data_IF_317858507393
#
_entry.id   IF_317858507393
#
_cell.length_a   1.000
_cell.length_b   1.000
_cell.length_c   1.000
_cell.angle_alpha   90.00
_cell.angle_beta   90.00
_cell.angle_gamma   90.00
#
_symmetry.space_group_name_H-M   'P 1'
#
loop_
_entity.id
_entity.type
_entity.pdbx_description
1 polymer ?
#
# COMPACT_ATOMS: atom_id res chain seq x y z
N UNK A 1 -24.06 47.13 45.78
CA UNK A 1 -23.84 45.77 46.07
C UNK A 1 -24.78 45.52 44.98
N UNK A 2 -23.84 45.03 43.80
CA UNK A 2 -23.98 45.84 42.75
C UNK A 2 -24.43 44.30 41.33
N UNK A 3 -25.91 43.88 41.18
CA UNK A 3 -26.75 42.92 40.97
C UNK A 3 -25.89 43.06 38.80
N UNK A 4 -25.31 41.95 38.96
CA UNK A 4 -24.56 41.66 37.04
C UNK A 4 -25.70 40.99 36.34
N UNK A 5 -26.09 42.27 35.56
CA UNK A 5 -27.40 41.64 34.86
C UNK A 5 -26.68 40.90 33.49
N UNK A 6 -27.65 40.08 33.25
CA UNK A 6 -27.61 38.90 32.29
C UNK A 6 -26.55 39.28 30.80
N UNK A 7 -27.16 40.76 30.68
CA UNK A 7 -26.21 40.74 29.28
C UNK A 7 -25.01 41.21 29.26
N UNK A 8 -24.51 41.79 30.36
CA UNK A 8 -22.91 41.96 30.19
C UNK A 8 -22.36 40.94 30.64
N UNK A 9 -22.94 39.52 31.08
CA UNK A 9 -21.96 38.40 30.94
C UNK A 9 -22.22 37.79 29.32
N UNK A 10 -22.57 38.16 28.25
CA UNK A 10 -22.80 37.78 26.97
C UNK A 10 -21.79 38.48 26.43
N UNK A 11 -21.38 40.15 26.89
CA UNK A 11 -20.33 40.76 26.48
C UNK A 11 -18.71 40.54 26.56
N UNK A 12 -18.81 39.57 27.58
CA UNK A 12 -17.81 39.23 27.92
C UNK A 12 -17.09 37.92 27.22
N UNK A 13 -18.33 37.20 27.20
CA UNK A 13 -17.99 36.52 25.93
C UNK A 13 -17.66 36.18 24.75
N UNK A 14 -17.87 37.38 24.15
CA UNK A 14 -17.69 37.82 22.65
C UNK A 14 -16.24 38.51 22.55
N UNK A 15 -15.80 38.66 23.52
CA UNK A 15 -14.20 38.88 23.07
C UNK A 15 -13.64 38.04 23.96
N UNK A 16 -13.62 37.21 24.40
CA UNK A 16 -12.66 35.81 24.33
C UNK A 16 -12.99 34.32 23.07
N UNK A 17 -13.72 35.02 22.23
CA UNK A 17 -13.86 34.59 21.02
C UNK A 17 -13.43 34.86 19.78
N UNK A 18 -12.16 35.63 19.92
CA UNK A 18 -11.62 35.86 18.64
C UNK A 18 -9.81 35.38 18.70
N UNK A 19 -9.28 34.71 19.87
CA UNK A 19 -8.40 33.59 19.95
C UNK A 19 -8.33 32.29 20.14
N UNK A 20 -9.25 31.75 19.98
CA UNK A 20 -9.39 29.98 19.51
C UNK A 20 -9.89 29.43 18.36
N UNK A 21 -9.71 28.58 17.51
CA UNK A 21 -8.37 27.79 17.50
C UNK A 21 -7.13 27.81 16.82
N UNK A 22 -6.37 27.94 16.94
CA UNK A 22 -5.15 27.42 16.29
C UNK A 22 -5.25 25.76 17.33
N UNK A 23 -6.07 25.07 16.90
CA UNK A 23 -6.10 23.40 17.22
C UNK A 23 -4.94 22.94 16.34
N UNK A 24 -3.58 23.14 16.69
CA UNK A 24 -2.21 22.79 16.41
C UNK A 24 -2.25 20.69 16.82
N UNK A 25 -3.17 20.84 15.61
CA UNK A 25 -3.54 19.04 15.50
C UNK A 25 -1.78 18.69 15.40
N UNK A 26 -1.54 18.05 16.57
CA UNK A 26 -0.18 16.93 16.39
C UNK A 26 -0.81 16.21 15.83
N UNK A 27 0.26 15.76 15.13
CA UNK A 27 0.49 14.61 14.38
C UNK A 27 0.40 13.22 15.12
N UNK A 28 0.05 12.66 15.16
CA UNK A 28 -0.07 10.46 15.66
C UNK A 28 1.22 10.44 15.15
N UNK A 29 2.39 11.32 15.55
CA UNK A 29 3.70 10.32 15.51
C UNK A 29 4.69 10.05 17.01
N UNK A 30 4.89 9.11 17.36
CA UNK A 30 5.06 9.20 18.79
C UNK A 30 6.49 10.07 18.84
N UNK A 31 7.40 10.30 17.89
CA UNK A 31 8.49 11.16 17.49
C UNK A 31 8.54 12.20 16.67
N UNK A 32 8.90 13.35 16.85
CA UNK A 32 8.33 14.90 15.71
C UNK A 32 9.74 13.85 14.52
N UNK A 33 9.15 14.35 13.10
CA UNK A 33 9.75 14.01 11.72
C UNK A 33 11.54 14.37 11.85
N UNK A 34 12.53 13.91 12.18
CA UNK A 34 13.67 14.23 11.70
C UNK A 34 14.53 13.63 10.74
N UNK A 35 14.25 12.96 9.95
CA UNK A 35 14.43 12.12 8.67
C UNK A 35 15.13 12.89 7.59
N UNK A 36 16.26 13.19 7.49
CA UNK A 36 16.46 14.00 6.58
C UNK A 36 16.67 13.80 4.90
N UNK A 37 16.03 15.20 4.28
CA UNK A 37 16.37 15.08 2.95
C UNK A 37 17.24 14.51 1.67
N UNK A 38 18.55 14.59 2.63
CA UNK A 38 19.95 14.07 2.26
C UNK A 38 19.83 12.71 2.17
N UNK A 39 19.18 11.77 2.55
CA UNK A 39 19.28 10.59 2.70
C UNK A 39 18.12 10.01 1.24
N UNK A 40 17.16 11.15 0.38
CA UNK A 40 16.54 10.68 -0.24
C UNK A 40 17.17 10.44 -1.55
N UNK A 41 16.02 10.38 -2.75
CA UNK A 41 16.58 10.31 -4.04
C UNK A 41 16.63 11.77 -4.59
N UNK A 42 16.21 12.72 -4.25
CA UNK A 42 15.93 14.00 -4.36
C UNK A 42 17.50 14.41 -3.76
N UNK A 43 17.89 14.37 -2.87
CA UNK A 43 19.37 14.33 -2.07
C UNK A 43 19.46 15.62 -1.83
N UNK A 44 18.08 16.56 -1.28
CA UNK A 44 17.75 17.56 -0.80
C UNK A 44 16.46 18.22 -0.98
N UNK A 45 15.74 18.97 -0.14
CA UNK A 45 14.42 19.30 0.47
C UNK A 45 14.25 20.21 1.39
N UNK A 46 12.98 20.69 1.33
CA UNK A 46 12.99 21.62 3.10
C UNK A 46 12.96 20.96 4.19
N UNK A 47 12.67 19.74 3.74
CA UNK A 47 12.44 19.13 5.12
C UNK A 47 10.84 18.89 5.59
N UNK A 48 9.90 19.41 5.13
CA UNK A 48 9.03 19.94 5.42
C UNK A 48 7.94 17.87 6.25
N UNK A 49 7.42 18.17 7.20
CA UNK A 49 6.54 16.57 7.76
C UNK A 49 5.92 16.12 6.65
N UNK A 50 6.05 14.63 6.27
CA UNK A 50 5.03 14.26 5.21
C UNK A 50 3.99 14.15 5.86
N UNK A 51 3.80 14.21 7.20
CA UNK A 51 2.35 13.65 7.64
C UNK A 51 1.18 15.27 7.15
N UNK A 52 1.92 16.15 6.79
CA UNK A 52 1.27 18.03 6.25
C UNK A 52 0.99 17.90 5.05
N UNK A 53 1.77 16.84 4.06
CA UNK A 53 1.96 16.79 2.85
C UNK A 53 0.61 15.88 2.44
N UNK A 54 0.15 16.69 1.13
CA UNK A 54 -0.93 15.52 0.52
C UNK A 54 -0.40 15.57 -1.14
N UNK A 55 -1.74 15.46 -2.11
CA UNK A 55 -1.11 15.61 -3.36
C UNK A 55 -2.33 16.48 -4.20
N UNK A 56 -1.93 17.85 -4.05
CA UNK A 56 -3.00 19.15 -4.07
C UNK A 56 -3.32 18.94 -5.80
N UNK A 57 -2.66 18.66 -6.52
CA UNK A 57 -2.74 18.32 -8.07
C UNK A 57 -3.59 17.04 -8.48
N UNK A 58 -3.84 16.17 -7.57
CA UNK A 58 -4.38 14.84 -8.03
C UNK A 58 -6.14 14.90 -7.09
N UNK A 59 -5.36 15.71 -5.70
CA UNK A 59 -6.83 16.10 -5.08
C UNK A 59 -7.79 17.08 -5.30
N UNK A 60 -7.69 18.09 -5.84
CA UNK A 60 -8.52 19.23 -6.48
C UNK A 60 -9.19 18.87 -8.01
N UNK A 61 -8.04 18.11 -8.80
CA UNK A 61 -8.76 17.38 -10.20
C UNK A 61 -9.94 16.38 -9.75
N UNK A 62 -9.52 15.26 -8.80
CA UNK A 62 -10.50 14.29 -8.71
C UNK A 62 -11.74 14.62 -7.58
N UNK A 63 -11.65 15.44 -6.87
CA UNK A 63 -12.72 16.19 -5.64
C UNK A 63 -13.78 16.83 -7.05
N UNK A 64 -12.92 17.69 -8.54
CA UNK A 64 -13.74 17.85 -9.03
C UNK A 64 -15.01 17.36 -9.56
N UNK A 65 -13.97 15.87 -10.45
CA UNK A 65 -14.72 14.36 -11.13
C UNK A 65 -15.61 13.99 -10.51
N UNK A 66 -15.84 13.80 -9.19
CA UNK A 66 -16.89 13.33 -8.63
C UNK A 66 -17.81 14.43 -8.05
N UNK A 67 -17.36 15.74 -7.88
CA UNK A 67 -18.70 16.43 -8.07
C UNK A 67 -19.55 17.23 -9.12
N UNK A 68 -18.84 16.76 -10.19
CA UNK A 68 -19.84 16.80 -11.31
C UNK A 68 -19.83 15.41 -12.01
N UNK A 69 -20.13 14.18 -11.12
CA UNK A 69 -20.68 12.85 -11.44
C UNK A 69 -20.02 12.13 -12.68
N UNK A 70 -18.52 12.63 -12.87
CA UNK A 70 -18.18 12.06 -14.23
C UNK A 70 -17.46 10.95 -13.62
N UNK A 71 -17.42 10.47 -12.61
CA UNK A 71 -16.20 9.61 -12.62
C UNK A 71 -17.14 8.15 -13.06
N UNK A 72 -18.58 7.52 -13.05
CA UNK A 72 -18.84 6.41 -14.08
C UNK A 72 -18.19 6.67 -15.42
N UNK A 73 -18.00 7.45 -15.91
CA UNK A 73 -17.89 7.80 -17.62
C UNK A 73 -16.55 7.76 -17.50
N UNK A 74 -15.86 8.61 -16.52
CA UNK A 74 -14.04 8.20 -16.42
C UNK A 74 -13.43 6.78 -16.48
N UNK A 75 -13.96 6.04 -15.20
CA UNK A 75 -13.99 4.62 -15.23
C UNK A 75 -14.11 3.90 -16.26
N UNK A 76 -15.47 3.89 -17.09
CA UNK A 76 -15.37 2.96 -18.46
C UNK A 76 -14.57 3.48 -19.25
N UNK A 77 -13.87 4.87 -19.95
CA UNK A 77 -12.81 4.98 -20.78
C UNK A 77 -11.59 4.71 -19.61
N UNK A 78 -11.32 4.30 -18.84
CA UNK A 78 -9.83 4.47 -18.16
C UNK A 78 -9.76 2.82 -18.35
N UNK A 79 -10.83 2.14 -17.76
CA UNK A 79 -11.04 0.18 -18.28
C UNK A 79 -9.80 -0.12 -19.71
N UNK A 80 -10.20 0.43 -20.32
CA UNK A 80 -9.65 0.86 -21.96
C UNK A 80 -7.81 0.93 -21.78
N UNK A 81 -7.64 1.91 -21.01
CA UNK A 81 -5.89 2.03 -20.74
C UNK A 81 -5.54 1.54 -19.68
N UNK A 82 -4.65 0.22 -20.60
CA UNK A 82 -3.99 -1.22 -19.96
C UNK A 82 -2.69 -1.00 -20.39
N UNK A 83 -1.76 -0.22 -21.04
CA UNK A 83 -0.43 -0.43 -21.43
C UNK A 83 0.01 0.98 -21.52
N UNK A 84 1.59 0.56 -20.76
CA UNK A 84 2.10 2.03 -20.48
C UNK A 84 2.28 2.97 -21.81
N UNK A 85 2.98 2.22 -22.85
CA UNK A 85 3.23 3.07 -24.02
C UNK A 85 1.92 3.51 -24.66
N UNK A 86 0.37 2.99 -23.91
CA UNK A 86 -0.87 2.96 -24.57
C UNK A 86 -0.98 4.78 -25.06
N UNK A 87 -1.56 5.17 -26.09
CA UNK A 87 -2.30 7.12 -26.10
C UNK A 87 -3.29 6.61 -24.81
N UNK A 88 -3.43 7.86 -24.40
CA UNK A 88 -4.86 7.96 -23.49
C UNK A 88 -6.10 8.18 -24.27
N UNK A 89 -6.96 7.40 -23.63
CA UNK A 89 -8.62 7.30 -24.02
C UNK A 89 -8.96 8.73 -24.54
N UNK A 90 -9.60 8.76 -25.57
CA UNK A 90 -10.45 9.75 -26.44
C UNK A 90 -11.48 9.93 -25.55
N UNK A 91 -11.66 11.34 -25.02
CA UNK A 91 -13.31 11.85 -24.47
C UNK A 91 -13.09 11.99 -22.73
N UNK A 92 -11.78 11.64 -23.21
CA UNK A 92 -11.33 12.05 -21.25
C UNK A 92 -11.70 13.35 -20.88
N UNK A 93 -12.07 14.44 -20.15
CA UNK A 93 -11.94 15.45 -19.89
C UNK A 93 -10.43 16.04 -19.30
N UNK A 94 -10.06 17.23 -19.81
CA UNK A 94 -9.41 17.89 -20.27
C UNK A 94 -8.37 18.11 -19.82
N UNK A 95 -8.69 18.83 -18.10
CA UNK A 95 -7.63 18.36 -17.27
C UNK A 95 -7.45 17.24 -16.54
N UNK A 96 -8.48 16.23 -16.46
CA UNK A 96 -7.70 14.80 -16.27
C UNK A 96 -6.96 14.43 -17.13
N UNK A 97 -6.80 14.71 -18.31
CA UNK A 97 -5.83 13.66 -19.60
C UNK A 97 -5.03 14.78 -19.36
N UNK A 98 -4.66 15.98 -19.22
CA UNK A 98 -3.40 16.82 -19.27
C UNK A 98 -2.83 16.48 -17.45
N UNK A 99 -3.46 16.29 -16.44
CA UNK A 99 -2.47 15.77 -15.76
C UNK A 99 -2.04 13.84 -15.55
N UNK A 100 -2.94 13.50 -16.47
CA UNK A 100 -2.33 11.95 -16.66
C UNK A 100 -1.16 11.95 -17.47
N UNK A 101 -1.16 12.84 -18.45
CA UNK A 101 0.20 12.99 -19.59
C UNK A 101 0.85 13.12 -18.51
N UNK A 102 1.47 14.53 -18.05
CA UNK A 102 2.32 14.64 -16.58
C UNK A 102 2.48 13.40 -16.07
N UNK A 103 1.58 12.72 -15.07
CA UNK A 103 1.54 11.36 -14.00
C UNK A 103 2.21 10.76 -14.96
N UNK A 104 2.38 10.13 -16.05
CA UNK A 104 2.57 8.55 -16.69
C UNK A 104 3.86 8.93 -16.85
N UNK A 105 5.25 10.21 -16.92
CA UNK A 105 6.43 9.98 -17.49
C UNK A 105 7.28 9.93 -16.11
N UNK A 106 8.19 8.75 -16.49
CA UNK A 106 9.01 7.94 -15.54
C UNK A 106 9.89 9.43 -15.17
N UNK A 107 10.34 9.11 -13.80
CA UNK A 107 11.18 10.59 -13.54
C UNK A 107 12.60 10.32 -13.88
N UNK A 108 13.28 11.39 -14.18
CA UNK A 108 14.18 11.69 -14.90
C UNK A 108 15.69 10.36 -14.63
N UNK A 109 15.55 10.35 -13.23
CA UNK A 109 16.55 9.34 -12.49
C UNK A 109 16.33 8.14 -12.77
N UNK A 110 15.58 7.52 -13.21
CA UNK A 110 15.31 6.29 -13.68
C UNK A 110 16.22 5.32 -14.58
N UNK A 111 16.78 4.26 -14.01
CA UNK A 111 17.69 3.46 -14.42
C UNK A 111 17.28 2.44 -15.13
N UNK A 112 17.21 2.20 -15.81
CA UNK A 112 16.79 1.10 -16.70
C UNK A 112 17.13 -0.19 -16.97
N UNK A 113 18.69 -0.21 -16.76
CA UNK A 113 19.17 -1.66 -16.12
C UNK A 113 18.98 -2.33 -14.54
N UNK A 114 18.96 -1.31 -14.08
CA UNK A 114 18.54 -1.35 -12.95
C UNK A 114 16.97 -2.13 -12.55
N UNK A 115 15.96 -1.49 -13.59
CA UNK A 115 15.08 -1.74 -14.01
C UNK A 115 14.93 -3.44 -14.39
N UNK A 116 15.41 -3.18 -15.50
CA UNK A 116 15.85 -4.92 -15.88
C UNK A 116 16.55 -5.55 -14.48
N UNK A 117 17.59 -5.53 -13.96
CA UNK A 117 17.92 -6.52 -12.89
C UNK A 117 16.82 -6.87 -11.95
N UNK A 118 16.40 -5.73 -11.75
CA UNK A 118 14.72 -5.74 -10.37
C UNK A 118 14.08 -6.79 -11.31
N UNK A 119 13.68 -6.98 -12.31
CA UNK A 119 12.91 -7.99 -13.05
C UNK A 119 13.55 -9.50 -12.84
N UNK A 120 14.36 -9.83 -12.72
CA UNK A 120 15.25 -10.82 -12.87
C UNK A 120 15.97 -11.53 -10.96
N UNK A 121 16.02 -10.07 -10.52
CA UNK A 121 15.61 -10.56 -8.83
C UNK A 121 14.23 -11.30 -8.50
N UNK A 122 12.98 -10.50 -9.10
CA UNK A 122 11.65 -10.71 -8.84
C UNK A 122 11.43 -12.23 -9.25
N UNK A 123 12.02 -12.54 -10.48
CA UNK A 123 11.90 -13.92 -11.62
C UNK A 123 12.22 -15.08 -10.17
N UNK A 124 13.77 -14.69 -9.95
CA UNK A 124 14.87 -15.66 -8.96
C UNK A 124 13.95 -16.34 -7.54
N UNK A 125 13.46 -14.73 -7.08
CA UNK A 125 13.06 -14.63 -5.95
C UNK A 125 11.52 -15.05 -5.69
N UNK A 126 10.68 -15.19 -6.49
CA UNK A 126 9.02 -15.23 -7.09
C UNK A 126 8.49 -16.02 -5.66
N UNK A 127 8.42 -16.80 -5.63
CA UNK A 127 8.11 -17.62 -4.70
C UNK A 127 8.51 -16.95 -2.84
N UNK A 128 9.65 -16.70 -2.65
CA UNK A 128 9.81 -15.81 -1.46
C UNK A 128 8.80 -14.47 -1.28
N UNK A 129 8.86 -13.67 -2.60
CA UNK A 129 8.34 -12.36 -2.91
C UNK A 129 6.40 -12.71 -2.60
N UNK A 130 6.31 -14.00 -3.26
CA UNK A 130 4.79 -14.38 -2.98
C UNK A 130 4.09 -14.18 -1.64
N UNK A 131 5.17 -15.16 -1.02
CA UNK A 131 5.11 -15.48 0.67
C UNK A 131 4.90 -13.97 1.27
N UNK A 132 5.94 -13.27 1.00
CA UNK A 132 6.20 -11.77 1.63
C UNK A 132 5.23 -11.24 1.49
N UNK A 133 5.20 -10.99 0.04
CA UNK A 133 3.80 -9.73 0.15
C UNK A 133 2.55 -10.19 0.29
N UNK A 134 1.93 -11.47 -0.01
CA UNK A 134 0.60 -11.86 0.35
C UNK A 134 0.35 -12.04 1.95
N UNK A 135 1.38 -12.67 2.76
CA UNK A 135 1.65 -12.82 4.17
C UNK A 135 1.63 -11.91 5.06
N UNK A 136 2.97 -11.38 5.20
CA UNK A 136 3.55 -10.19 5.29
C UNK A 136 2.96 -8.66 4.89
N UNK A 137 2.97 -8.32 3.81
CA UNK A 137 2.29 -7.15 3.77
C UNK A 137 1.06 -7.29 3.74
N UNK A 138 0.35 -7.84 3.06
CA UNK A 138 -0.89 -8.00 2.96
C UNK A 138 -1.45 -7.87 4.74
N UNK A 139 -0.88 -8.81 5.65
CA UNK A 139 -1.24 -8.84 7.33
C UNK A 139 -0.82 -7.68 7.49
N UNK A 140 0.36 -6.84 6.94
CA UNK A 140 0.13 -5.94 7.74
C UNK A 140 -0.41 -4.40 7.64
N UNK A 141 -0.88 -4.23 6.14
CA UNK A 141 -2.13 -3.10 6.09
C UNK A 141 -3.12 -3.65 7.16
N UNK A 142 -3.33 -4.38 8.26
CA UNK A 142 -4.54 -4.74 8.66
C UNK A 142 -3.91 -4.19 10.48
N UNK A 143 -2.88 -4.18 10.11
CA UNK A 143 -2.18 -3.36 11.58
C UNK A 143 -1.66 -1.95 11.77
N UNK A 144 -1.61 -1.39 10.57
CA UNK A 144 -1.41 -0.24 10.66
C UNK A 144 -2.49 0.73 10.95
N UNK A 145 -3.05 1.38 11.89
CA UNK A 145 -3.99 1.61 12.31
C UNK A 145 -5.11 2.90 11.30
N UNK A 146 -3.78 3.87 10.69
CA UNK A 146 -4.36 4.84 9.32
C UNK A 146 -4.89 3.80 8.31
N UNK A 147 -3.97 2.80 8.02
CA UNK A 147 -4.50 2.35 6.41
C UNK A 147 -5.90 1.30 6.90
N UNK A 148 -5.73 0.45 8.36
CA UNK A 148 -6.98 -0.02 8.52
C UNK A 148 -8.00 0.68 8.73
N UNK A 149 -8.53 1.60 8.69
CA UNK A 149 -9.48 2.50 9.58
C UNK A 149 -9.70 3.15 7.49
N UNK A 150 -8.50 4.01 6.61
CA UNK A 150 -9.43 4.17 5.62
C UNK A 150 -9.60 3.06 4.43
N UNK A 151 -9.06 1.97 4.83
CA UNK A 151 -9.44 0.57 4.13
C UNK A 151 -11.29 0.18 4.69
N UNK A 152 -11.36 0.11 5.84
CA UNK A 152 -12.55 -0.09 6.63
C UNK A 152 -14.02 0.64 6.32
N UNK A 153 -13.22 2.11 6.08
CA UNK A 153 -14.67 3.14 5.86
C UNK A 153 -14.56 3.26 4.40
N UNK A 154 -13.52 3.16 4.06
CA UNK A 154 -13.73 3.39 2.31
C UNK A 154 -14.55 2.55 1.67
N UNK A 155 -15.24 2.19 0.00
CA UNK A 155 -15.47 1.70 -0.70
C UNK A 155 -15.07 0.36 -0.47
N UNK A 156 -13.52 -0.06 -0.69
CA UNK A 156 -13.01 -1.21 -0.71
C UNK A 156 -12.76 -1.61 0.78
N UNK A 157 -13.83 -1.29 1.72
CA UNK A 157 -13.98 -2.36 2.81
C UNK A 157 -15.58 -2.81 2.77
N UNK A 158 -16.06 -2.35 1.44
CA UNK A 158 -17.25 -2.90 1.46
C UNK A 158 -17.21 -4.22 0.66
N UNK A 159 -16.22 -4.42 -0.30
CA UNK A 159 -15.79 -5.51 -1.02
C UNK A 159 -14.42 -5.72 -1.14
N UNK A 160 -14.01 -6.73 0.09
CA UNK A 160 -13.06 -6.82 0.02
C UNK A 160 -11.83 -7.93 -0.83
N UNK A 161 -12.74 -8.68 -1.56
CA UNK A 161 -11.54 -9.10 -2.43
C UNK A 161 -11.45 -8.48 -3.71
N UNK A 162 -12.55 -7.73 -3.87
CA UNK A 162 -12.37 -6.83 -5.18
C UNK A 162 -10.76 -5.74 -4.40
N UNK A 163 -10.84 -5.33 -3.56
CA UNK A 163 -9.98 -4.08 -3.10
C UNK A 163 -8.46 -5.36 -2.94
N UNK A 164 -8.63 -6.25 -2.59
CA UNK A 164 -7.21 -7.42 -2.45
C UNK A 164 -7.04 -7.51 -4.02
N UNK A 165 -8.02 -8.08 -4.49
CA UNK A 165 -7.49 -8.00 -6.09
C UNK A 165 -6.62 -7.32 -6.47
N UNK A 166 -7.02 -5.50 -6.15
CA UNK A 166 -6.58 -3.96 -6.80
C UNK A 166 -5.44 -3.88 -5.99
N UNK A 167 -4.68 -4.38 -4.80
CA UNK A 167 -3.65 -4.26 -4.04
C UNK A 167 -3.01 -5.47 -4.68
N UNK A 168 -3.31 -6.36 -4.48
CA UNK A 168 -2.40 -7.64 -4.86
C UNK A 168 -1.78 -6.75 -6.49
N UNK A 169 -2.44 -6.04 -7.26
CA UNK A 169 -1.97 -6.19 -9.04
C UNK A 169 -0.81 -5.29 -8.71
N UNK A 170 -1.00 -4.05 -7.69
CA UNK A 170 0.16 -3.52 -7.19
C UNK A 170 1.37 -4.41 -7.24
N UNK A 171 1.32 -5.17 -6.00
CA UNK A 171 2.52 -5.91 -5.84
C UNK A 171 2.94 -7.14 -7.24
N UNK A 172 2.05 -6.91 -7.85
CA UNK A 172 2.05 -8.12 -9.10
C UNK A 172 2.98 -6.84 -10.33
N UNK A 173 2.23 -6.12 -10.44
CA UNK A 173 2.97 -5.60 -11.94
C UNK A 173 3.90 -4.75 -11.55
N UNK A 174 4.37 -4.57 -9.81
CA UNK A 174 5.96 -4.01 -9.97
C UNK A 174 7.09 -5.29 -9.95
N UNK A 175 6.81 -6.40 -10.23
CA UNK A 175 7.59 -7.37 -10.54
C UNK A 175 7.37 -8.58 -11.35
N UNK A 176 6.36 -7.51 -12.67
CA UNK A 176 6.27 -8.33 -13.69
C UNK A 176 7.30 -7.66 -14.54
N UNK A 177 7.12 -8.88 -15.74
CA UNK A 177 8.22 -8.71 -17.13
C UNK A 177 8.08 -7.30 -17.69
N UNK A 178 9.29 -6.09 -17.94
CA UNK A 178 8.72 -4.97 -18.53
C UNK A 178 7.83 -3.92 -17.61
N UNK A 179 7.69 -4.15 -16.26
CA UNK A 179 6.86 -3.49 -15.70
C UNK A 179 6.63 -1.99 -15.88
N UNK A 180 7.73 -1.53 -16.31
CA UNK A 180 7.81 0.07 -16.26
C UNK A 180 8.57 0.08 -17.78
N UNK A 181 8.17 -0.83 -19.24
CA UNK A 181 8.65 -0.71 -20.33
C UNK A 181 7.35 -0.70 -21.12
N UNK A 182 6.86 -0.12 -22.19
CA UNK A 182 5.84 0.17 -22.96
C UNK A 182 4.92 -0.55 -23.20
N UNK A 183 5.48 -2.15 -22.76
CA UNK A 183 4.38 -3.22 -23.02
C UNK A 183 3.81 -3.82 -21.35
N UNK A 184 4.51 -2.92 -20.62
CA UNK A 184 4.04 -3.22 -19.04
C UNK A 184 3.07 -2.39 -18.83
N UNK A 185 2.74 -2.50 -17.32
CA UNK A 185 1.40 -2.17 -16.93
C UNK A 185 1.35 -1.18 -15.43
N UNK A 186 2.78 -1.11 -15.12
CA UNK A 186 2.73 -0.41 -13.62
C UNK A 186 2.88 1.07 -13.47
N UNK A 187 2.85 1.87 -14.68
CA UNK A 187 2.74 2.98 -14.69
C UNK A 187 1.25 3.42 -14.82
N UNK A 188 0.33 2.45 -15.38
CA UNK A 188 -1.11 3.12 -15.43
C UNK A 188 -1.32 2.48 -13.98
N UNK A 189 -0.86 1.81 -13.44
CA UNK A 189 -1.24 1.03 -12.02
C UNK A 189 -0.98 2.00 -11.02
N UNK A 190 -0.11 3.03 -11.01
CA UNK A 190 0.25 3.64 -10.34
C UNK A 190 -0.56 4.78 -10.79
N UNK A 191 -0.70 5.20 -11.59
CA UNK A 191 -1.35 6.97 -12.37
C UNK A 191 -2.60 6.35 -11.44
N UNK A 192 -3.25 5.48 -11.85
CA UNK A 192 -4.99 5.10 -11.50
C UNK A 192 -4.91 4.84 -9.80
N UNK A 193 -3.91 4.13 -9.42
CA UNK A 193 -3.73 4.31 -8.07
C UNK A 193 -3.44 5.44 -7.21
N UNK A 194 -3.06 6.54 -7.88
CA UNK A 194 -2.94 8.24 -7.36
C UNK A 194 -4.02 8.63 -7.43
N UNK A 195 -5.22 8.53 -8.63
CA UNK A 195 -6.22 8.62 -9.03
C UNK A 195 -7.22 8.45 -7.70
N UNK A 196 -7.58 7.24 -7.58
CA UNK A 196 -8.29 6.28 -6.39
C UNK A 196 -7.38 7.00 -4.87
N UNK A 197 -6.38 7.10 -4.66
CA UNK A 197 -5.82 8.07 -3.61
C UNK A 197 -6.71 9.46 -3.04
N UNK A 198 -6.56 10.22 -4.29
CA UNK A 198 -7.12 11.64 -4.57
C UNK A 198 -8.62 11.57 -4.14
N UNK A 199 -9.40 10.28 -4.73
CA UNK A 199 -10.29 10.08 -4.95
C UNK A 199 -10.99 10.07 -3.36
N UNK A 200 -10.06 9.17 -2.43
CA UNK A 200 -10.21 8.57 -1.10
C UNK A 200 -10.27 10.06 -0.30
N UNK A 201 -9.03 10.88 -0.50
CA UNK A 201 -9.06 11.87 0.13
C UNK A 201 -10.29 12.90 0.31
N UNK A 202 -11.12 13.10 -0.80
CA UNK A 202 -12.18 13.53 -0.67
C UNK A 202 -13.56 12.80 0.06
N UNK A 203 -13.09 11.50 -0.25
CA UNK A 203 -14.84 10.71 -0.18
C UNK A 203 -14.72 10.73 1.86
N UNK A 204 -13.60 10.06 2.41
CA UNK A 204 -13.58 10.03 3.32
C UNK A 204 -13.72 10.66 4.22
N UNK A 205 -13.52 11.95 4.59
CA UNK A 205 -14.15 13.32 5.24
C UNK A 205 -15.72 13.28 5.36
N UNK A 206 -16.41 12.60 3.87
CA UNK A 206 -17.94 12.84 4.53
C UNK A 206 -18.35 11.66 4.78
N UNK A 207 -17.51 10.68 5.86
CA UNK A 207 -18.12 9.36 6.38
C UNK A 207 -18.31 9.94 7.54
N UNK A 208 -19.38 9.54 8.63
CA UNK A 208 -19.46 9.98 10.27
C UNK A 208 -18.81 9.03 10.71
N UNK A 209 -18.91 7.60 10.41
CA UNK A 209 -18.00 6.55 10.73
C UNK A 209 -16.67 6.92 10.89
N UNK A 210 -15.58 7.46 9.73
CA UNK A 210 -14.32 7.59 9.66
C UNK A 210 -14.03 9.00 10.35
N UNK A 211 -14.93 10.01 10.65
CA UNK A 211 -14.40 11.12 11.05
C UNK A 211 -14.30 11.08 12.54
N UNK A 212 -15.46 9.92 13.03
CA UNK A 212 -15.26 9.28 14.55
C UNK A 212 -14.38 8.48 15.15
N UNK A 213 -13.64 7.94 14.21
CA UNK A 213 -12.47 6.71 14.03
C UNK A 213 -11.29 7.55 13.72
N UNK A 214 -11.37 8.53 13.28
CA UNK A 214 -9.94 8.80 12.58
C UNK A 214 -9.03 9.83 13.57
N UNK A 215 -7.73 10.07 13.32
CA UNK A 215 -7.67 11.26 14.45
C UNK A 215 -6.60 12.40 13.54
N UNK A 216 -7.57 12.17 12.05
CA UNK A 216 -6.74 13.14 11.32
C UNK A 216 -7.89 13.17 10.05
N UNK A 217 -8.08 14.52 10.26
CA UNK A 217 -9.19 15.43 8.98
C UNK A 217 -9.30 15.03 7.51
N UNK A 218 -7.98 14.46 6.58
CA UNK A 218 -7.54 14.35 5.60
C UNK A 218 -6.58 13.24 5.42
N UNK A 219 -7.15 12.03 5.37
CA UNK A 219 -6.52 10.80 5.36
C UNK A 219 -5.14 10.60 4.08
N UNK A 220 -4.20 9.10 4.08
CA UNK A 220 -3.52 9.20 3.10
C UNK A 220 -2.54 10.11 2.49
N UNK A 221 -2.14 10.58 3.79
CA UNK A 221 -0.86 12.12 3.61
C UNK A 221 0.29 11.20 2.99
N UNK A 222 1.92 11.64 2.88
CA UNK A 222 2.77 11.29 1.94
C UNK A 222 3.34 10.30 3.33
N UNK A 223 3.28 11.07 4.58
CA UNK A 223 3.63 9.68 5.27
C UNK A 223 3.02 8.80 5.40
N UNK A 224 1.72 8.69 5.16
CA UNK A 224 0.94 7.17 5.07
C UNK A 224 1.54 6.31 3.72
N UNK A 225 1.78 7.20 2.87
CA UNK A 225 1.93 6.25 1.69
C UNK A 225 3.53 5.69 1.46
N UNK A 226 4.36 6.39 2.51
CA UNK A 226 5.84 5.80 2.88
C UNK A 226 5.86 4.57 3.92
N UNK A 227 4.68 4.49 4.74
CA UNK A 227 4.75 3.69 5.74
C UNK A 227 4.39 2.69 5.44
N UNK A 228 3.18 2.66 4.27
CA UNK A 228 2.92 1.30 3.52
C UNK A 228 3.88 0.94 2.63
N UNK A 229 4.63 2.00 1.90
CA UNK A 229 5.76 1.83 1.26
C UNK A 229 7.13 1.04 1.95
N UNK A 230 7.45 1.08 3.29
CA UNK A 230 8.35 0.14 4.37
C UNK A 230 7.79 -1.13 4.83
N UNK A 231 6.58 -1.34 4.47
CA UNK A 231 5.53 -2.97 4.69
C UNK A 231 5.73 -3.50 3.47
N UNK A 232 6.26 -3.10 2.43
CA UNK A 232 6.38 -3.65 0.76
C UNK A 232 8.08 -4.01 0.86
N UNK A 233 8.85 -2.75 0.40
CA UNK A 233 10.14 -3.42 0.17
C UNK A 233 11.02 -3.50 0.96
N UNK A 234 10.55 -2.79 2.08
CA UNK A 234 11.86 -2.74 3.20
C UNK A 234 11.54 -3.93 4.09
N UNK A 235 10.35 -3.91 4.48
CA UNK A 235 9.45 -5.14 5.52
C UNK A 235 10.14 -6.60 4.94
N UNK A 236 9.72 -6.61 3.43
CA UNK A 236 10.40 -7.75 2.46
C UNK A 236 12.11 -8.09 2.29
N UNK A 237 12.74 -7.17 2.52
CA UNK A 237 14.33 -7.36 2.56
C UNK A 237 14.68 -7.43 3.75
N UNK A 238 14.41 -6.91 4.62
CA UNK A 238 14.62 -7.48 5.82
C UNK A 238 14.17 -8.35 6.27
N UNK A 239 13.24 -9.40 5.81
CA UNK A 239 12.83 -10.95 5.95
C UNK A 239 13.83 -11.59 5.02
N UNK A 240 13.66 -11.19 3.86
CA UNK A 240 15.24 -11.92 2.83
C UNK A 240 16.25 -12.02 3.87
N UNK A 241 16.40 -11.01 4.26
CA UNK A 241 17.88 -10.94 5.07
C UNK A 241 18.16 -11.69 6.67
N UNK A 242 16.92 -12.03 6.93
CA UNK A 242 17.29 -12.43 8.42
C UNK A 242 16.60 -14.17 7.97
N UNK A 243 16.39 -14.55 6.81
CA UNK A 243 16.28 -15.50 6.40
C UNK A 243 18.12 -16.34 5.57
N UNK A 244 18.54 -15.33 5.62
CA UNK A 244 20.27 -15.46 4.93
C UNK A 244 19.92 -16.02 4.08
N UNK A 245 19.03 -15.58 2.93
CA UNK A 245 19.07 -15.58 1.26
C UNK A 245 20.06 -15.09 0.62
N UNK A 246 21.11 -15.54 0.12
CA UNK A 246 21.86 -14.80 -0.56
C UNK A 246 21.44 -13.94 -1.77
N UNK A 247 21.29 -12.34 -1.52
CA UNK A 247 21.32 -11.47 -2.98
C UNK A 247 22.27 -10.70 -2.72
N UNK A 248 23.16 -10.60 -3.89
CA UNK A 248 23.74 -9.65 -4.65
C UNK A 248 23.49 -8.56 -4.59
N UNK A 249 24.54 -7.51 -4.29
CA UNK A 249 24.72 -5.83 -4.23
C UNK A 249 23.46 -5.12 -4.96
N UNK A 250 23.89 -5.60 -6.30
CA UNK A 250 23.14 -4.81 -7.61
C UNK A 250 22.32 -5.32 -7.42
N UNK A 251 21.49 -7.03 -7.17
CA UNK A 251 20.20 -7.12 -7.15
C UNK A 251 19.93 -6.46 -6.43
N UNK A 252 20.04 -6.77 -4.89
CA UNK A 252 19.21 -5.60 -3.98
C UNK A 252 19.34 -4.25 -4.20
N UNK A 253 20.22 -3.45 -4.93
CA UNK A 253 19.76 -2.16 -5.53
C UNK A 253 18.52 -2.02 -6.11
N UNK A 254 18.99 -3.09 -7.28
CA UNK A 254 17.70 -2.73 -8.76
C UNK A 254 16.40 -2.97 -7.71
N UNK A 255 16.73 -3.96 -7.14
CA UNK A 255 15.02 -3.79 -6.19
C UNK A 255 14.84 -2.75 -5.59
N UNK A 256 15.39 -2.59 -4.90
CA UNK A 256 15.06 -0.89 -4.25
C UNK A 256 14.41 0.40 -5.18
N UNK A 257 15.44 0.30 -6.28
CA UNK A 257 15.15 1.60 -7.58
C UNK A 257 13.94 1.29 -8.13
N UNK A 258 13.23 0.13 -8.25
CA UNK A 258 12.17 -0.70 -8.75
C UNK A 258 11.32 0.48 -7.96
N UNK A 259 11.36 0.09 -6.48
CA UNK A 259 10.62 0.38 -5.84
C UNK A 259 10.03 2.22 -5.25
N UNK A 260 11.27 2.53 -5.49
CA UNK A 260 11.86 4.24 -5.36
C UNK A 260 10.72 4.84 -6.78
N UNK A 261 10.83 4.06 -7.76
CA UNK A 261 10.11 4.52 -9.07
C UNK A 261 9.03 4.44 -8.58
N UNK A 262 8.24 3.23 -8.23
CA UNK A 262 6.68 3.25 -7.86
C UNK A 262 6.21 4.40 -6.92
N UNK A 263 7.23 4.60 -5.84
CA UNK A 263 6.90 5.96 -4.99
C UNK A 263 6.92 6.96 -5.45
N UNK A 264 7.60 7.50 -6.80
CA UNK A 264 7.60 9.11 -7.70
C UNK A 264 6.05 9.06 -8.49
N UNK A 265 6.27 7.67 -8.84
CA UNK A 265 5.00 7.39 -10.05
C UNK A 265 3.23 7.27 -9.19
N UNK A 266 3.47 7.06 -7.90
CA UNK A 266 2.27 6.99 -6.87
C UNK A 266 2.42 8.34 -6.09
N UNK A 267 3.05 9.75 -6.69
CA UNK A 267 3.08 11.03 -6.19
C UNK A 267 3.40 10.93 -5.22
N UNK A 268 4.37 10.18 -4.49
CA UNK A 268 5.59 11.00 -3.28
C UNK A 268 6.61 11.75 -3.72
N UNK A 269 6.79 13.00 -3.13
CA UNK A 269 7.66 14.16 -3.19
C UNK A 269 9.24 12.88 -3.24
N UNK A 270 10.09 13.19 -4.23
CA UNK A 270 11.74 12.41 -4.27
C UNK A 270 12.11 13.33 -2.68
N UNK A 271 12.07 14.30 -2.42
CA UNK A 271 12.44 14.44 -1.02
C UNK A 271 12.33 13.27 0.05
N UNK A 272 10.99 12.53 -0.21
CA UNK A 272 10.78 11.36 1.17
C UNK A 272 10.81 10.33 0.27
N UNK A 273 11.43 9.81 -0.52
CA UNK A 273 11.93 8.31 -0.84
C UNK A 273 13.03 8.15 -0.41
N UNK A 274 13.64 7.05 0.18
CA UNK A 274 14.77 6.60 0.60
C UNK A 274 15.75 6.01 -0.18
N UNK A 275 17.02 6.81 -0.36
CA UNK A 275 18.10 6.47 -1.75
C UNK A 275 18.46 5.01 -1.45
N UNK A 276 18.34 4.77 -0.44
CA UNK A 276 19.68 3.33 0.07
C UNK A 276 18.99 2.38 1.31
N UNK A 277 19.21 1.33 1.07
CA UNK A 277 18.66 0.48 2.22
C UNK A 277 18.70 1.37 3.53
N UNK A 278 20.24 1.31 4.05
CA UNK A 278 19.94 2.27 5.30
C UNK A 278 19.30 3.07 5.40
N UNK A 279 19.13 4.09 4.51
CA UNK A 279 17.93 5.27 4.52
C UNK A 279 16.30 4.65 4.69
N UNK A 280 15.95 3.49 4.04
CA UNK A 280 14.88 3.28 3.93
C UNK A 280 14.56 2.31 5.42
N UNK A 281 15.59 1.91 5.93
CA UNK A 281 15.72 0.90 7.11
C UNK A 281 15.58 2.15 8.31
N UNK A 282 16.60 3.22 8.76
CA UNK A 282 16.44 4.39 9.53
C UNK A 282 14.86 4.83 9.18
N UNK A 283 14.09 5.27 7.99
CA UNK A 283 12.76 5.97 8.26
C UNK A 283 11.72 4.86 8.43
N UNK A 284 12.14 3.59 8.14
CA UNK A 284 10.72 2.51 8.64
C UNK A 284 11.53 2.16 10.32
N UNK A 285 11.91 2.42 10.82
CA UNK A 285 12.39 2.44 12.15
C UNK A 285 11.58 3.88 12.86
N UNK A 286 11.74 4.90 12.12
CA UNK A 286 10.65 6.33 12.84
C UNK A 286 9.29 6.44 12.30
N UNK A 287 9.13 5.57 11.15
CA UNK A 287 7.33 5.86 10.79
C UNK A 287 6.55 4.89 10.53
N UNK A 288 7.20 3.53 10.75
CA UNK A 288 6.44 2.76 10.91
C UNK A 288 6.30 1.74 11.64
N UNK A 289 7.70 1.17 12.32
CA UNK A 289 7.74 0.61 13.39
C UNK A 289 7.16 0.84 14.84
N UNK A 290 7.09 2.15 15.28
CA UNK A 290 6.27 2.53 16.22
C UNK A 290 4.80 2.95 16.21
N UNK A 291 4.26 2.60 15.38
CA UNK A 291 2.64 2.78 15.03
C UNK A 291 2.04 1.66 14.64
N UNK A 292 2.69 0.34 14.66
CA UNK A 292 2.13 -1.03 14.24
C UNK A 292 0.96 -1.48 15.58
N UNK A 293 0.06 -1.51 15.48
CA UNK A 293 -0.97 -1.81 16.66
C UNK A 293 -2.23 -2.30 15.86
N UNK A 294 -2.82 -3.28 16.78
CA UNK A 294 -4.07 -3.76 16.37
C UNK A 294 -5.01 -2.96 16.47
N UNK A 295 -6.40 -2.95 15.57
CA UNK A 295 -7.50 -1.75 15.89
C UNK A 295 -8.59 -2.94 15.52
N UNK A 296 -9.57 -2.42 16.32
CA UNK A 296 -10.82 -3.12 15.63
C UNK A 296 -11.28 -3.23 14.45
N UNK A 297 -11.03 -2.24 13.27
CA UNK A 297 -11.25 -2.18 12.49
C UNK A 297 -9.94 -3.19 11.41
N UNK A 298 -8.90 -2.99 11.94
CA UNK A 298 -7.84 -4.11 11.64
C UNK A 298 -8.16 -5.25 11.99
N UNK A 299 -8.55 -5.87 12.97
CA UNK A 299 -8.65 -7.43 13.22
C UNK A 299 -10.40 -7.90 12.40
N UNK A 300 -10.65 -7.24 12.25
CA UNK A 300 -12.24 -7.66 11.06
C UNK A 300 -11.48 -7.95 10.02
N UNK A 301 -10.55 -6.75 9.76
CA UNK A 301 -9.95 -7.22 7.88
C UNK A 301 -9.39 -8.21 8.09
N UNK A 302 -8.48 -8.56 8.98
CA UNK A 302 -7.25 -9.63 9.18
C UNK A 302 -8.54 -11.08 8.97
N UNK A 303 -9.36 -11.06 10.14
CA UNK A 303 -10.48 -12.17 10.13
C UNK A 303 -11.05 -12.73 8.48
N UNK A 304 -11.54 -11.47 8.00
CA UNK A 304 -12.05 -11.50 6.75
C UNK A 304 -11.02 -12.21 5.32
N UNK A 305 -9.56 -11.30 5.40
CA UNK A 305 -8.40 -11.88 4.91
C UNK A 305 -7.87 -12.85 5.01
N UNK A 306 -7.66 -13.81 6.16
CA UNK A 306 -7.83 -15.19 6.36
C UNK A 306 -8.88 -15.93 5.60
N UNK A 307 -9.69 -15.33 6.05
CA UNK A 307 -11.13 -16.12 5.24
C UNK A 307 -11.07 -16.27 3.61
N UNK A 308 -10.83 -15.47 3.15
CA UNK A 308 -10.66 -16.06 1.42
C UNK A 308 -9.79 -16.43 0.93
N UNK A 309 -8.67 -17.02 1.36
CA UNK A 309 -7.54 -18.36 1.30
C UNK A 309 -8.24 -19.46 1.09
N UNK A 310 -9.68 -19.57 2.00
CA UNK A 310 -10.31 -20.80 2.31
C UNK A 310 -11.05 -21.19 0.86
N UNK A 311 -11.60 -20.13 0.17
CA UNK A 311 -11.90 -20.77 -1.04
C UNK A 311 -11.61 -20.77 -2.17
N UNK A 312 -9.87 -20.58 -1.98
CA UNK A 312 -9.28 -21.38 -3.41
C UNK A 312 -8.82 -22.70 -2.78
N UNK A 313 -9.39 -23.98 -3.22
CA UNK A 313 -10.08 -25.13 -2.63
C UNK A 313 -8.77 -26.15 -3.29
N UNK A 314 -8.01 -26.37 -2.58
CA UNK A 314 -7.06 -28.05 -2.65
C UNK A 314 -7.01 -27.85 -0.77
N UNK A 315 -7.68 -27.95 0.13
CA UNK A 315 -7.18 -28.45 1.37
C UNK A 315 -6.31 -27.64 2.01
N UNK A 316 -5.12 -27.09 1.07
CA UNK A 316 -3.78 -26.74 1.79
C UNK A 316 -3.62 -25.79 2.76
N UNK A 317 -4.28 -23.97 2.00
CA UNK A 317 -4.26 -23.04 2.17
C UNK A 317 -5.43 -22.42 3.33
N UNK A 318 -5.78 -23.46 3.96
CA UNK A 318 -6.82 -23.06 5.33
C UNK A 318 -6.67 -21.91 6.19
N UNK A 319 -7.64 -21.31 6.34
CA UNK A 319 -7.50 -20.27 7.59
C UNK A 319 -6.74 -20.26 8.45
N UNK A 320 -6.44 -21.84 9.53
CA UNK A 320 -5.34 -21.95 10.20
C UNK A 320 -3.70 -21.78 9.76
N UNK A 321 -3.48 -22.14 8.65
CA UNK A 321 -2.46 -22.07 7.80
C UNK A 321 -1.56 -20.83 7.41
N UNK A 322 -3.57 -20.39 7.37
CA UNK A 322 -3.09 -18.73 6.92
C UNK A 322 -2.29 -17.81 8.03
N UNK A 323 -2.96 -18.09 9.31
CA UNK A 323 -2.79 -17.64 10.40
C UNK A 323 -1.45 -18.17 10.80
N UNK A 324 -0.93 -19.16 10.96
CA UNK A 324 0.15 -19.12 11.16
C UNK A 324 1.37 -19.11 10.63
N UNK A 325 1.35 -18.47 9.33
CA UNK A 325 2.25 -17.46 8.62
C UNK A 325 2.41 -16.36 9.33
N UNK A 326 1.01 -15.88 9.26
CA UNK A 326 1.01 -14.42 9.64
C UNK A 326 1.56 -14.68 10.61
N UNK A 327 1.36 -15.48 12.25
CA UNK A 327 2.13 -15.48 13.45
C UNK A 327 3.40 -15.30 13.55
N UNK A 328 4.17 -16.43 12.24
CA UNK A 328 5.55 -16.56 12.02
C UNK A 328 6.01 -15.61 11.40
N UNK A 329 5.48 -14.52 10.55
CA UNK A 329 6.03 -13.12 9.71
C UNK A 329 5.86 -12.26 11.07
N UNK A 330 5.00 -11.87 11.64
CA UNK A 330 4.74 -10.58 12.18
C UNK A 330 4.73 -10.83 13.73
N UNK A 331 5.06 -12.27 14.23
CA UNK A 331 4.88 -12.16 15.53
C UNK A 331 4.04 -12.78 16.09
N UNK A 332 3.98 -13.17 17.93
CA UNK A 332 3.22 -13.58 18.50
C UNK A 332 2.00 -11.97 18.91
N UNK A 333 2.74 -11.36 19.51
CA UNK A 333 1.98 -10.10 19.89
C UNK A 333 1.26 -9.46 18.89
N UNK A 334 1.46 -9.66 17.90
CA UNK A 334 0.78 -8.59 16.71
C UNK A 334 -0.50 -9.42 16.16
N UNK A 335 -0.19 -11.52 16.42
CA UNK A 335 -1.06 -11.86 15.89
C UNK A 335 -2.37 -12.58 17.17
N UNK A 336 -2.01 -12.17 18.05
CA UNK A 336 -2.82 -12.05 19.41
C UNK A 336 -3.77 -10.89 19.57
N UNK A 337 -3.16 -9.29 19.12
CA UNK A 337 -4.25 -8.36 18.90
C UNK A 337 -5.30 -8.57 18.17
N UNK A 338 -4.74 -9.30 16.68
CA UNK A 338 -5.79 -9.46 15.83
C UNK A 338 -6.75 -10.86 15.95
N UNK A 339 -6.56 -11.12 17.09
CA UNK A 339 -7.69 -12.66 17.29
C UNK A 339 -7.08 -13.81 16.61
N UNK A 340 -6.20 -13.37 16.11
CA UNK A 340 -5.50 -14.85 15.11
C UNK A 340 -5.33 -15.72 16.25
N UNK A 341 -5.46 -17.45 16.09
CA UNK A 341 -5.52 -18.59 17.44
C UNK A 341 -3.91 -19.09 17.07
N UNK A 342 -3.30 -19.86 18.22
CA UNK A 342 -2.35 -20.33 17.91
C UNK A 342 -2.63 -21.65 17.73
N UNK A 343 -1.56 -22.21 16.77
CA UNK A 343 -1.71 -23.41 15.96
C UNK A 343 -0.69 -24.60 16.30
N UNK A 344 -1.29 -25.82 17.24
CA UNK A 344 -0.22 -26.48 18.01
C UNK A 344 0.45 -27.64 16.58
N UNK A 345 0.08 -27.77 15.88
CA UNK A 345 0.92 -28.10 14.75
C UNK A 345 1.43 -27.26 13.85
N UNK A 346 0.60 -26.46 13.09
CA UNK A 346 1.20 -25.33 11.92
C UNK A 346 2.72 -24.46 12.45
N UNK A 347 2.09 -24.08 13.93
CA UNK A 347 3.22 -22.91 13.91
C UNK A 347 4.72 -23.40 14.48
N UNK A 348 4.84 -24.72 14.86
CA UNK A 348 6.12 -25.66 15.28
C UNK A 348 6.76 -26.17 13.86
N UNK A 349 5.77 -26.57 12.91
CA UNK A 349 6.21 -26.79 11.98
C UNK A 349 6.92 -26.12 11.41
N UNK A 350 6.35 -24.86 10.68
CA UNK A 350 6.76 -23.69 10.03
C UNK A 350 8.06 -23.14 10.37
N UNK A 351 7.76 -22.76 12.04
CA UNK A 351 9.05 -22.35 12.63
C UNK A 351 10.81 -23.17 12.57
N UNK A 352 10.44 -24.89 12.14
CA UNK A 352 11.18 -25.60 12.48
C UNK A 352 11.44 -25.88 10.65
N UNK A 353 10.79 -25.86 10.30
CA UNK A 353 11.14 -26.43 8.74
C UNK A 353 11.51 -24.92 7.21
N UNK A 354 11.39 -23.96 8.17
CA UNK A 354 11.43 -22.92 6.73
C UNK A 354 13.01 -22.68 7.34
N UNK A 355 13.66 -22.61 7.55
CA UNK A 355 15.07 -22.66 7.47
C UNK A 355 15.84 -23.84 6.38
N UNK A 356 15.22 -24.89 6.86
CA UNK A 356 15.26 -25.93 6.15
C UNK A 356 15.65 -25.67 4.37
N UNK A 357 13.90 -25.10 4.47
CA UNK A 357 13.43 -25.51 3.20
C UNK A 357 13.93 -24.00 2.27
N UNK A 358 14.26 -23.01 2.79
CA UNK A 358 15.46 -21.81 2.28
C UNK A 358 16.49 -22.35 1.82
N UNK A 359 17.32 -23.15 2.55
CA UNK A 359 18.79 -23.71 2.31
C UNK A 359 19.06 -24.78 1.23
N UNK A 360 17.86 -25.94 1.34
CA UNK A 360 17.79 -26.99 0.15
C UNK A 360 17.26 -25.49 -1.29
N UNK A 361 16.67 -25.01 -1.19
CA UNK A 361 16.09 -24.20 -2.46
C UNK A 361 17.12 -23.13 -2.85
N UNK A 362 17.92 -22.66 -1.99
CA UNK A 362 18.87 -21.51 -2.39
C UNK A 362 20.32 -23.29 -2.74
N UNK A 363 20.58 -23.67 -2.24
CA UNK A 363 21.71 -24.89 -2.94
C UNK A 363 20.74 -25.30 -4.21
N UNK A 364 19.85 -25.76 -4.61
CA UNK A 364 19.15 -26.04 -6.31
C UNK A 364 19.35 -24.92 -6.96
N UNK A 365 19.07 -23.51 -6.77
CA UNK A 365 19.45 -23.17 -7.44
C UNK A 365 20.59 -22.42 -7.95
N UNK A 366 21.14 -22.50 -7.01
CA UNK A 366 22.71 -22.63 -7.32
C UNK A 366 23.87 -23.99 -8.24
N UNK A 367 23.19 -25.20 -7.98
CA UNK A 367 23.68 -26.19 -8.48
C UNK A 367 22.80 -26.67 -9.87
N UNK A 368 21.77 -26.04 -10.45
CA UNK A 368 20.60 -26.35 -11.57
C UNK A 368 19.77 -25.09 -11.90
N UNK A 369 21.09 -24.48 -12.51
CA UNK A 369 20.44 -23.32 -13.68
C UNK A 369 19.02 -23.60 -14.51
N UNK A 370 18.94 -24.53 -15.15
CA UNK A 370 17.73 -24.89 -16.24
C UNK A 370 16.61 -25.25 -15.56
N UNK A 371 16.75 -25.42 -14.67
CA UNK A 371 15.37 -25.38 -13.44
C UNK A 371 14.38 -24.21 -13.32
N UNK A 372 15.39 -23.19 -13.03
CA UNK A 372 15.11 -21.58 -12.22
C UNK A 372 14.19 -21.96 -13.88
N UNK A 373 14.36 -21.68 -14.96
CA UNK A 373 13.45 -21.17 -15.98
C UNK A 373 11.90 -21.64 -15.76
N UNK A 374 11.99 -23.08 -15.55
CA UNK A 374 10.63 -23.96 -15.17
C UNK A 374 9.95 -23.66 -13.94
N UNK A 375 10.70 -23.53 -13.04
CA UNK A 375 9.87 -22.95 -11.63
C UNK A 375 9.54 -21.21 -12.07
N UNK A 376 10.34 -20.82 -12.62
CA UNK A 376 9.46 -19.37 -12.74
C UNK A 376 8.43 -19.75 -13.52
N UNK A 377 8.59 -20.07 -14.29
CA UNK A 377 6.90 -20.87 -15.48
C UNK A 377 5.79 -20.99 -14.45
N UNK A 378 6.21 -22.08 -13.92
CA UNK A 378 5.10 -22.69 -12.52
C UNK A 378 4.75 -21.14 -11.52
N UNK A 379 5.67 -20.79 -10.82
CA UNK A 379 5.84 -19.89 -10.09
C UNK A 379 4.71 -18.51 -10.21
N UNK A 380 5.06 -18.55 -12.00
CA UNK A 380 4.32 -17.08 -12.46
C UNK A 380 2.52 -17.64 -13.05
N UNK A 381 2.59 -19.05 -13.24
CA UNK A 381 1.64 -19.64 -13.59
C UNK A 381 0.42 -19.64 -12.44
N UNK A 382 0.91 -20.02 -10.90
CA UNK A 382 0.58 -20.17 -10.17
C UNK A 382 -0.19 -18.44 -9.48
N UNK A 383 0.76 -17.73 -10.13
CA UNK A 383 0.69 -16.09 -9.41
C UNK A 383 -0.35 -15.66 -10.49
N UNK A 384 -0.31 -16.16 -11.68
CA UNK A 384 -1.64 -15.10 -12.49
C UNK A 384 -2.91 -16.15 -11.80
N UNK A 385 -2.83 -17.56 -11.85
CA UNK A 385 -4.32 -18.11 -11.07
C UNK A 385 -4.68 -17.79 -10.15
N UNK A 386 -3.56 -16.95 -9.16
CA UNK A 386 -4.10 -16.68 -7.75
C UNK A 386 -4.44 -15.11 -8.16
N UNK A 387 -4.13 -14.52 -8.84
CA UNK A 387 -4.87 -12.89 -9.28
C UNK A 387 -6.43 -13.42 -10.42
N UNK A 388 -6.23 -14.44 -11.37
CA UNK A 388 -7.67 -14.54 -11.77
C UNK A 388 -8.51 -14.85 -10.71
N UNK A 389 -8.72 -15.83 -9.57
CA UNK A 389 -9.24 -16.05 -8.48
C UNK A 389 -9.70 -15.04 -7.79
N UNK A 390 -8.56 -14.60 -7.46
CA UNK A 390 -8.95 -12.93 -6.77
C UNK A 390 -9.93 -11.66 -7.23
N UNK A 391 -9.65 -12.23 -8.59
CA UNK A 391 -10.15 -11.47 -9.63
C UNK A 391 -12.05 -11.30 -10.11
N UNK A 392 -12.41 -13.14 -9.67
CA UNK A 392 -13.57 -13.75 -10.10
C UNK A 392 -14.08 -14.02 -11.47
N UNK A 393 -12.81 -13.96 -12.00
CA UNK A 393 -12.30 -14.24 -13.58
C UNK A 393 -12.84 -12.99 -14.32
N UNK A 394 -12.76 -11.94 -13.37
CA UNK A 394 -13.14 -10.20 -14.16
C UNK A 394 -11.59 -9.66 -14.56
N UNK A 395 -11.35 -10.31 -15.77
CA UNK A 395 -10.23 -9.87 -16.30
C UNK A 395 -10.41 -9.08 -17.41
N UNK A 396 -9.49 -7.72 -17.42
CA UNK A 396 -8.68 -7.66 -17.03
C UNK A 396 -9.18 -7.28 -15.38
N UNK A 397 -8.02 -7.00 -14.66
CA UNK A 397 -8.46 -6.25 -13.07
C UNK A 397 -8.11 -4.98 -13.38
N UNK A 398 -9.25 -4.48 -13.37
CA UNK A 398 -9.46 -2.47 -13.61
C UNK A 398 -9.39 -2.02 -12.54
N UNK A 399 -8.37 -0.70 -12.14
CA UNK A 399 -8.42 0.05 -10.73
C UNK A 399 -9.31 1.13 -11.17
N UNK A 400 -10.30 1.61 -10.34
CA UNK A 400 -11.41 2.34 -10.94
C UNK A 400 -11.36 3.22 -9.40
N UNK A 401 -11.98 4.69 -9.71
CA UNK A 401 -12.12 5.58 -8.97
C UNK A 401 -13.50 5.36 -8.21
N UNK A 402 -13.45 5.58 -6.22
CA UNK A 402 -14.95 4.97 -6.08
C UNK A 402 -15.72 6.58 -6.40
N UNK A 403 -16.59 6.63 -5.95
CA UNK A 403 -17.90 7.26 -6.16
C UNK A 403 -18.89 7.29 -4.93
N UNK A 404 -18.33 6.62 -3.72
CA UNK A 404 -18.73 6.66 -2.51
C UNK A 404 -18.15 5.96 -1.24
N UNK A 405 -18.39 6.45 0.16
CA UNK A 405 -17.13 5.64 0.99
C UNK A 405 -18.01 4.22 1.33
N UNK A 406 -17.97 3.20 2.05
CA UNK A 406 -18.75 1.76 2.32
C UNK A 406 -20.09 2.17 3.02
N UNK A 407 -20.94 1.83 2.56
CA UNK A 407 -22.19 1.50 3.17
C UNK A 407 -22.31 0.78 4.77
N UNK A 408 -22.25 1.71 5.62
CA UNK A 408 -22.38 0.86 6.71
C UNK A 408 -23.65 0.24 7.13
N UNK A 409 -24.61 0.15 6.15
CA UNK A 409 -25.80 -0.13 6.71
C UNK A 409 -26.29 -1.47 5.82
N UNK A 410 -25.13 -2.07 4.65
CA UNK A 410 -25.13 -3.07 3.88
C UNK A 410 -23.72 -3.94 4.72
N UNK A 411 -24.29 -5.44 5.09
CA UNK A 411 -23.14 -6.28 5.28
C UNK A 411 -22.26 -6.24 4.14
N UNK A 412 -20.64 -6.59 5.07
CA UNK A 412 -19.80 -6.44 3.83
C UNK A 412 -19.75 -7.88 2.61
N UNK A 413 -19.29 -7.73 1.54
CA UNK A 413 -19.35 -8.56 0.79
C UNK A 413 -18.27 -9.38 1.21
#
# INVERSE_FOLDING_TARGET
>A
MDGLNRRDALKASGILGALGALAIVSPARAEPWTWSPQGSVAGSGSGADPMTVWDPEADDLVAGLIDRGEVPRVNELLRTWTRNGQPLPDGLPSDLRDFMEYARQLPQWTDRAKLGTAIEFNKKRGLYLGVLYGFASGMMSTVIPKEARAVYYSKGGQDLKDRISKTAKLGYDIGSNNAYGPDGEMVVTCVKTRLVHAAVRHLLPQSPHWVHSAEEDIPISQNDIMVTWHSLPTTVMKHLTAWKVPIPPHESEAFLHSWQVAAHMLGVRDEYIPNSWPEANSQAAQVLDPIIAATPEGARLADRLLGLGANIDFAVLSKPVLGSFTRFLLGDKIADGLSIPREPVWDPLLRFSWGPFIAVREGLLTAVPPAADAYWLLDEFLRKAALIYLAELRMPISIELPTMNRDMSVPPR
#
